data_IF_899506398758
#
_entry.id   IF_899506398758
#
_cell.length_a   1.000
_cell.length_b   1.000
_cell.length_c   1.000
_cell.angle_alpha   90.00
_cell.angle_beta   90.00
_cell.angle_gamma   90.00
#
_symmetry.space_group_name_H-M   'P 1'
#
loop_
_entity.id
_entity.type
_entity.pdbx_description
1 polymer ?
#
# COMPACT_ATOMS: atom_id res chain seq x y z
N UNK A 1 -11.08 -13.86 3.49
CA UNK A 1 -9.97 -13.84 2.23
C UNK A 1 -9.86 -12.76 1.33
N UNK A 2 -8.89 -11.66 1.00
CA UNK A 2 -8.91 -10.95 0.32
C UNK A 2 -8.83 -11.18 -0.86
N UNK A 3 -9.31 -10.67 -1.86
CA UNK A 3 -9.49 -11.41 -3.75
C UNK A 3 -8.27 -10.25 -4.51
N UNK A 4 -7.01 -10.53 -3.69
CA UNK A 4 -5.79 -9.95 -4.81
C UNK A 4 -4.75 -11.36 -5.23
N UNK A 5 -4.42 -11.47 -5.73
CA UNK A 5 -3.55 -11.86 -6.50
C UNK A 5 -2.21 -11.97 -5.74
N UNK A 6 -1.73 -12.67 -4.82
CA UNK A 6 -0.79 -12.29 -3.89
C UNK A 6 0.65 -12.65 -4.71
N UNK A 7 1.59 -12.38 -4.00
CA UNK A 7 3.14 -12.65 -4.87
C UNK A 7 3.97 -12.98 -3.05
N UNK A 8 4.76 -13.74 -3.91
CA UNK A 8 5.89 -14.39 -2.98
C UNK A 8 7.14 -13.40 -3.12
N UNK A 9 7.74 -13.47 -1.98
CA UNK A 9 9.62 -12.86 -2.33
C UNK A 9 10.28 -13.52 -0.95
N UNK A 10 11.80 -14.19 -0.78
CA UNK A 10 12.48 -14.61 0.00
C UNK A 10 11.63 -15.79 1.17
N UNK A 11 11.02 -16.31 0.65
CA UNK A 11 9.78 -17.03 1.79
C UNK A 11 8.50 -16.60 2.23
N UNK A 12 8.88 -15.30 1.82
CA UNK A 12 7.85 -14.59 2.46
C UNK A 12 6.30 -14.71 1.39
N UNK A 13 4.63 -14.54 1.74
CA UNK A 13 3.77 -14.55 1.05
C UNK A 13 3.18 -12.81 1.62
N UNK A 14 2.94 -12.20 0.15
CA UNK A 14 2.50 -10.69 0.47
C UNK A 14 0.87 -11.09 -0.38
N UNK A 15 0.18 -11.17 1.01
CA UNK A 15 -1.26 -10.91 -0.15
C UNK A 15 -1.55 -9.42 -0.20
N UNK A 16 -2.56 -8.56 -1.31
CA UNK A 16 -2.33 -7.28 -1.09
C UNK A 16 -4.44 -6.98 -1.81
N UNK A 17 -4.10 -5.98 -1.72
CA UNK A 17 -5.16 -5.40 -2.22
C UNK A 17 -6.11 -4.19 -1.95
N UNK A 18 -6.66 -2.94 -3.55
CA UNK A 18 -7.11 -1.91 -3.49
C UNK A 18 -8.35 -1.54 -2.17
N UNK A 19 -8.27 -0.59 -1.50
CA UNK A 19 -10.33 -0.33 -1.46
C UNK A 19 -10.16 1.06 -2.50
N UNK A 20 -10.93 0.76 -3.56
CA UNK A 20 -11.62 1.82 -4.50
C UNK A 20 -12.26 3.32 -4.16
N UNK A 21 -13.00 2.88 -2.92
CA UNK A 21 -14.23 3.44 -2.54
C UNK A 21 -13.48 5.13 -1.56
N UNK A 22 -13.00 6.13 -2.33
CA UNK A 22 -12.16 6.74 -0.99
C UNK A 22 -13.64 7.33 0.22
N UNK A 23 -13.47 7.10 1.07
CA UNK A 23 -14.03 7.53 2.16
C UNK A 23 -13.64 9.26 2.24
N UNK A 24 -12.39 8.88 2.45
CA UNK A 24 -11.32 10.81 2.79
C UNK A 24 -10.21 10.08 1.85
N UNK A 25 -9.65 8.74 1.79
CA UNK A 25 -8.68 8.65 0.50
C UNK A 25 -8.26 7.22 0.52
N UNK A 26 -7.34 7.42 -0.57
CA UNK A 26 -7.57 5.83 -1.33
C UNK A 26 -6.36 5.30 -0.20
N UNK A 27 -6.48 3.85 -0.40
CA UNK A 27 -5.78 3.13 0.30
C UNK A 27 -5.72 1.68 -0.15
N UNK A 28 -4.03 1.16 -0.32
CA UNK A 28 -3.37 -0.04 -0.88
C UNK A 28 -3.11 -0.92 0.52
N UNK A 29 -3.45 -2.37 1.16
CA UNK A 29 -2.74 -2.74 2.18
C UNK A 29 -2.25 -3.79 1.57
N UNK A 30 -1.26 -4.32 2.37
CA UNK A 30 -0.49 -5.50 2.02
C UNK A 30 -0.29 -6.38 3.53
N UNK A 31 -0.40 -7.57 3.73
CA UNK A 31 -0.27 -8.47 4.36
C UNK A 31 0.78 -10.06 4.20
N UNK A 32 1.76 -9.40 4.70
CA UNK A 32 3.06 -9.95 4.68
C UNK A 32 2.97 -11.03 5.45
N UNK A 33 2.73 -12.54 5.35
CA UNK A 33 3.19 -13.90 5.80
C UNK A 33 4.06 -14.59 5.93
N UNK A 34 4.74 -15.49 6.97
CA UNK A 34 5.57 -16.69 6.91
C UNK A 34 5.35 -17.36 7.56
N UNK A 35 5.01 -19.09 6.34
CA UNK A 35 4.87 -20.01 7.22
C UNK A 35 2.86 -19.90 7.50
N UNK A 36 2.35 -19.12 6.68
CA UNK A 36 0.91 -19.08 6.68
C UNK A 36 0.40 -17.89 7.87
N UNK A 37 1.44 -17.58 9.12
CA UNK A 37 1.37 -16.75 10.14
C UNK A 37 1.64 -14.74 9.67
N UNK A 38 0.91 -14.35 10.24
CA UNK A 38 1.22 -12.82 10.13
C UNK A 38 2.22 -12.01 10.13
N UNK A 39 3.24 -11.58 9.71
CA UNK A 39 4.61 -10.95 9.87
C UNK A 39 4.47 -9.26 10.50
N UNK A 40 3.78 -9.21 8.99
CA UNK A 40 3.61 -7.49 9.56
C UNK A 40 2.46 -7.16 8.41
N UNK A 41 1.96 -6.04 8.41
CA UNK A 41 0.86 -5.22 7.49
C UNK A 41 1.75 -3.85 6.98
N UNK A 42 1.22 -3.49 5.52
CA UNK A 42 1.79 -2.58 5.29
C UNK A 42 0.34 -1.78 4.70
N UNK A 43 0.54 -0.62 4.80
CA UNK A 43 -0.78 0.60 3.63
C UNK A 43 -0.15 1.35 3.34
N UNK A 44 -0.27 2.08 2.06
CA UNK A 44 -0.08 2.82 1.17
C UNK A 44 -1.15 3.85 1.41
N UNK A 45 -1.22 5.28 1.67
CA UNK A 45 -2.58 6.01 1.61
C UNK A 45 -2.18 7.25 0.60
N UNK A 46 -2.91 7.85 0.36
CA UNK A 46 -3.10 8.97 -0.63
C UNK A 46 -4.51 9.74 -0.63
N UNK A 47 -4.58 10.92 -0.13
CA UNK A 47 -5.58 11.59 -0.63
C UNK A 47 -6.21 11.78 -2.27
N UNK A 48 -6.96 12.34 -2.64
CA UNK A 48 -7.07 12.51 -3.98
C UNK A 48 -6.13 14.06 -4.49
N UNK A 49 -6.46 14.94 -3.29
CA UNK A 49 -5.42 16.10 -3.90
C UNK A 49 -3.91 16.06 -3.80
N UNK A 50 -3.70 15.06 -3.20
CA UNK A 50 -1.87 14.83 -3.21
C UNK A 50 -2.03 13.44 -3.95
N UNK A 51 -3.14 12.77 -4.66
CA UNK A 51 -2.55 12.16 -5.71
C UNK A 51 -2.67 12.78 -6.63
N UNK A 52 -3.37 13.76 -7.09
CA UNK A 52 -3.73 15.10 -7.93
C UNK A 52 -2.28 15.39 -8.29
N UNK A 53 -1.50 16.26 -7.69
CA UNK A 53 -0.01 16.68 -7.11
C UNK A 53 1.06 16.05 -7.93
N UNK A 54 0.82 14.70 -7.25
CA UNK A 54 1.60 13.66 -7.42
C UNK A 54 2.14 13.34 -8.69
N UNK A 55 0.75 13.02 -9.49
CA UNK A 55 0.33 12.03 -10.78
C UNK A 55 -0.40 12.99 -11.55
N UNK A 56 -0.10 14.22 -11.98
CA UNK A 56 -1.12 15.41 -12.27
C UNK A 56 -1.78 14.66 -14.22
N UNK A 57 -1.10 13.73 -14.80
CA UNK A 57 -1.60 13.13 -16.22
C UNK A 57 -2.83 12.26 -15.35
N UNK A 58 -3.16 11.63 -14.12
CA UNK A 58 -3.74 10.53 -13.87
C UNK A 58 -5.06 11.16 -13.79
N UNK A 59 -6.54 10.84 -14.30
CA UNK A 59 -7.79 11.66 -14.49
C UNK A 59 -8.45 10.25 -13.26
N UNK A 60 -8.55 10.53 -11.71
CA UNK A 60 -9.27 9.89 -10.99
C UNK A 60 -10.82 9.65 -10.96
N UNK A 61 -11.88 11.11 -11.73
CA UNK A 61 -12.96 10.68 -11.96
C UNK A 61 -13.08 9.83 -12.80
N UNK A 62 -12.56 9.23 -14.11
CA UNK A 62 -12.15 7.77 -14.24
C UNK A 62 -11.83 6.45 -13.95
N UNK A 63 -12.15 5.45 -14.47
CA UNK A 63 -12.18 4.06 -14.29
C UNK A 63 -10.39 3.90 -14.65
N UNK A 64 -9.99 4.10 -15.67
CA UNK A 64 -8.68 3.99 -15.97
C UNK A 64 -7.62 4.83 -15.59
N UNK A 65 -7.78 6.24 -14.83
CA UNK A 65 -7.22 6.82 -13.89
C UNK A 65 -6.97 6.09 -12.62
N UNK A 66 -8.33 5.68 -11.92
CA UNK A 66 -8.10 5.33 -10.87
C UNK A 66 -7.58 3.56 -10.90
N UNK A 67 -8.03 2.66 -11.88
CA UNK A 67 -7.16 1.61 -12.10
C UNK A 67 -5.08 1.57 -12.04
N UNK A 68 -5.17 3.32 -13.42
CA UNK A 68 -3.54 3.48 -13.56
C UNK A 68 -2.71 3.95 -11.53
N UNK A 69 -3.98 4.68 -10.73
CA UNK A 69 -3.37 5.10 -9.60
C UNK A 69 -3.12 3.87 -8.66
N UNK A 70 -4.03 2.63 -8.82
CA UNK A 70 -3.82 1.31 -8.16
C UNK A 70 -2.50 0.75 -7.82
N UNK A 71 -1.89 0.71 -9.28
CA UNK A 71 -0.79 0.63 -9.54
C UNK A 71 0.43 0.69 -9.61
N UNK A 72 0.02 2.34 -9.24
CA UNK A 72 1.25 3.49 -8.48
C UNK A 72 1.09 3.28 -7.19
N UNK A 73 0.11 2.88 -6.42
CA UNK A 73 0.27 2.62 -4.61
C UNK A 73 0.56 1.24 -4.57
N UNK A 74 0.23 0.33 -5.97
CA UNK A 74 0.89 -1.41 -5.70
C UNK A 74 2.28 -1.20 -5.58
N UNK A 75 2.78 -0.48 -6.67
CA UNK A 75 4.46 -0.19 -7.09
C UNK A 75 5.37 0.36 -5.94
N UNK A 76 4.96 1.37 -5.33
CA UNK A 76 5.42 2.05 -3.92
C UNK A 76 5.66 0.84 -3.03
N UNK A 77 4.39 0.24 -2.36
CA UNK A 77 4.06 -0.64 -1.68
C UNK A 77 5.07 -2.23 -2.06
N UNK A 78 4.97 -2.66 -2.93
CA UNK A 78 6.12 -3.49 -3.51
C UNK A 78 7.04 -3.66 -3.04
N UNK A 79 7.89 -2.01 -3.71
CA UNK A 79 9.44 -1.69 -3.55
C UNK A 79 9.68 -1.60 -1.82
N UNK A 80 8.92 -0.87 -1.12
CA UNK A 80 9.16 -0.64 0.05
C UNK A 80 9.08 -2.28 0.86
N UNK A 81 8.20 -3.07 0.61
CA UNK A 81 8.11 -4.15 1.32
C UNK A 81 8.98 -5.17 1.60
N UNK A 82 9.53 -5.53 -0.16
CA UNK A 82 11.18 -6.11 -0.51
C UNK A 82 12.16 -5.19 0.40
N UNK A 83 12.36 -3.90 0.91
CA UNK A 83 13.55 -3.04 1.55
C UNK A 83 13.42 -3.60 2.63
N UNK A 84 11.78 -3.87 3.82
CA UNK A 84 11.25 -4.25 5.05
C UNK A 84 11.93 -5.81 5.30
N UNK A 85 11.72 -6.60 4.05
CA UNK A 85 12.19 -7.86 4.23
C UNK A 85 13.56 -7.94 4.25
N UNK A 86 14.43 -7.43 3.67
CA UNK A 86 15.64 -7.55 3.32
C UNK A 86 16.35 -6.50 5.02
N UNK A 87 15.74 -5.39 5.68
CA UNK A 87 16.64 -5.27 6.83
C UNK A 87 15.56 -5.61 8.12
N UNK A 88 14.74 -6.66 7.70
CA UNK A 88 13.77 -7.40 9.37
C UNK A 88 13.08 -6.41 9.80
N UNK A 89 12.48 -5.56 9.29
CA UNK A 89 11.77 -4.41 9.87
C UNK A 89 10.33 -4.34 10.05
N UNK A 90 10.00 -5.36 10.86
CA UNK A 90 8.91 -6.16 10.82
C UNK A 90 7.61 -5.66 11.86
N UNK A 91 7.91 -4.01 11.81
CA UNK A 91 6.65 -3.40 12.47
C UNK A 91 5.45 -3.18 11.54
N UNK A 92 4.12 -2.89 11.96
CA UNK A 92 3.66 -2.66 10.86
C UNK A 92 4.01 -1.16 10.36
N UNK A 93 3.13 -0.86 8.82
CA UNK A 93 3.81 0.25 8.57
C UNK A 93 2.81 1.08 7.69
N UNK A 94 2.72 2.51 7.56
CA UNK A 94 1.90 3.41 6.84
C UNK A 94 3.07 4.05 6.26
N UNK A 95 2.85 3.77 4.62
CA UNK A 95 3.64 4.88 3.88
C UNK A 95 1.94 6.06 4.01
N UNK A 96 2.39 6.90 3.94
CA UNK A 96 1.46 8.86 3.97
C UNK A 96 2.10 9.32 2.58
N UNK A 97 1.42 9.39 1.39
CA UNK A 97 1.62 9.91 -0.06
C UNK A 97 1.07 11.36 0.23
N UNK A 98 2.08 12.18 0.21
CA UNK A 98 1.19 13.61 0.36
C UNK A 98 1.66 14.23 -0.71
N UNK A 99 1.49 15.79 -1.13
CA UNK A 99 1.46 16.26 -2.61
C UNK A 99 2.64 16.73 -2.87
N UNK A 100 3.23 17.14 -1.68
CA UNK A 100 4.62 17.50 -1.63
C UNK A 100 6.05 16.58 -1.18
N UNK A 101 5.64 15.58 -0.69
CA UNK A 101 6.33 14.14 -0.19
C UNK A 101 5.27 13.32 0.15
N UNK A 102 6.02 12.73 1.25
CA UNK A 102 6.06 11.29 1.80
C UNK A 102 6.41 11.10 3.08
N UNK A 103 5.78 10.38 3.97
CA UNK A 103 6.07 9.71 5.29
C UNK A 103 5.93 8.51 5.45
N UNK A 104 6.83 7.47 5.88
CA UNK A 104 6.58 6.32 6.69
C UNK A 104 6.95 6.24 8.31
N UNK A 105 5.30 5.81 8.37
CA UNK A 105 5.48 5.93 9.77
C UNK A 105 4.63 4.24 10.38
N UNK A 106 5.26 4.20 11.64
CA UNK A 106 4.56 2.53 12.54
C UNK A 106 2.87 2.94 13.00
N UNK A 107 2.56 1.96 12.26
CA UNK A 107 0.95 2.02 12.01
C UNK A 107 1.04 1.32 13.75
N UNK A 108 0.44 1.60 14.86
CA UNK A 108 -0.07 0.78 16.14
C UNK A 108 -0.87 0.31 16.09
N UNK A 109 -0.58 -1.36 16.19
CA UNK A 109 -1.85 -1.76 15.86
C UNK A 109 -3.28 -1.54 16.73
N UNK A 110 -4.15 -0.57 15.74
CA UNK A 110 -5.35 -0.68 16.56
C UNK A 110 -6.18 -1.93 16.17
N UNK A 111 -6.35 -2.30 17.58
CA UNK A 111 -7.28 -3.90 17.36
C UNK A 111 -8.83 -3.13 17.12
N UNK A 112 -9.34 -3.21 15.81
CA UNK A 112 -10.26 -3.14 15.19
C UNK A 112 -11.39 -4.63 14.99
#
# INVERSE_FOLDING_TARGET
>A
KGAGEGWQYKGYTVDEGFKPEPRQRFQYFFRVLKDDERVFRYCVWTSKDAAAARWPDLDLETESGRAALKERLQTEGHSRIRAKIDTGAFENWLLDLRGDGEEELILEERDG
#
